data_IF_955409549197
#
_entry.id   IF_955409549197
#
_cell.length_a   1.000
_cell.length_b   1.000
_cell.length_c   1.000
_cell.angle_alpha   90.00
_cell.angle_beta   90.00
_cell.angle_gamma   90.00
#
_symmetry.space_group_name_H-M   'P 1'
#
loop_
_entity.id
_entity.type
_entity.pdbx_description
1 polymer ?
#
# COMPACT_ATOMS: atom_id res chain seq x y z
N UNK A 1 14.95 -31.87 -8.88
CA UNK A 1 13.72 -32.17 -8.55
C UNK A 1 12.77 -30.95 -8.40
N UNK A 2 12.36 -30.34 -8.86
CA UNK A 2 11.69 -28.82 -9.00
C UNK A 2 10.52 -29.12 -8.08
N UNK A 3 10.55 -28.60 -6.82
CA UNK A 3 9.72 -28.75 -5.96
C UNK A 3 8.37 -27.68 -6.83
N UNK A 4 7.32 -27.78 -7.72
CA UNK A 4 6.41 -27.12 -8.01
C UNK A 4 5.60 -26.11 -7.11
N UNK A 5 6.06 -24.69 -6.79
CA UNK A 5 4.87 -23.95 -6.05
C UNK A 5 3.42 -24.02 -6.70
N UNK A 6 2.35 -24.57 -6.40
CA UNK A 6 1.30 -24.21 -6.91
C UNK A 6 1.12 -23.04 -6.23
N UNK A 7 0.79 -21.53 -7.55
CA UNK A 7 0.10 -20.43 -6.85
C UNK A 7 -1.13 -20.70 -6.44
N UNK A 8 -1.56 -20.85 -4.90
CA UNK A 8 -2.78 -20.50 -4.47
C UNK A 8 -3.88 -19.75 -5.07
N UNK A 9 -4.08 -19.93 -5.92
CA UNK A 9 -4.52 -18.62 -6.70
C UNK A 9 -5.94 -17.57 -5.57
N UNK A 10 -6.27 -16.94 -6.15
CA UNK A 10 -7.58 -15.60 -5.48
C UNK A 10 -8.38 -17.11 -4.71
N UNK A 11 -8.62 -16.56 -3.48
CA UNK A 11 -9.68 -17.81 -2.74
C UNK A 11 -11.02 -17.19 -3.89
N UNK A 12 -11.66 -17.92 -4.48
CA UNK A 12 -12.90 -18.07 -4.81
C UNK A 12 -14.26 -17.26 -3.87
N UNK A 13 -13.66 -17.63 -2.44
CA UNK A 13 -14.69 -16.58 -1.47
C UNK A 13 -14.33 -15.91 -0.55
N UNK A 14 -14.50 -14.95 -0.26
CA UNK A 14 -14.25 -14.10 0.78
C UNK A 14 -15.34 -14.64 1.66
N UNK A 15 -15.02 -15.16 2.80
CA UNK A 15 -15.58 -15.88 4.17
C UNK A 15 -16.06 -14.50 4.73
N UNK A 16 -17.04 -13.63 4.59
CA UNK A 16 -18.06 -13.21 5.71
C UNK A 16 -18.61 -14.10 6.77
N UNK A 17 -17.74 -14.05 7.60
CA UNK A 17 -18.18 -14.40 9.37
C UNK A 17 -18.78 -13.29 9.99
N UNK A 18 -20.38 -13.66 9.92
CA UNK A 18 -20.66 -12.60 11.23
C UNK A 18 -22.49 -12.11 10.51
N UNK A 19 -22.78 -11.05 12.12
CA UNK A 19 -24.01 -10.42 11.16
C UNK A 19 -23.51 -8.85 10.66
N UNK A 20 -24.25 -8.68 9.47
CA UNK A 20 -23.73 -7.46 8.79
C UNK A 20 -24.35 -6.54 9.86
N UNK A 21 -23.37 -5.39 10.06
CA UNK A 21 -23.53 -4.35 11.18
C UNK A 21 -23.70 -3.10 10.63
N UNK A 22 -23.86 -2.97 9.04
CA UNK A 22 -24.07 -1.45 8.44
C UNK A 22 -25.14 -1.85 7.43
N UNK A 23 -25.45 -0.73 6.81
CA UNK A 23 -26.55 -0.49 5.49
C UNK A 23 -27.59 -1.81 5.48
N UNK A 24 -28.25 -1.97 4.27
CA UNK A 24 -29.63 -2.84 4.23
C UNK A 24 -29.77 -4.08 4.46
N UNK A 25 -28.78 -4.81 4.99
CA UNK A 25 -28.28 -6.21 5.63
C UNK A 25 -27.91 -6.21 6.92
N UNK A 26 -28.50 -4.91 7.51
CA UNK A 26 -28.13 -5.13 9.45
C UNK A 26 -29.11 -6.02 9.96
N UNK A 27 -28.40 -6.85 10.64
CA UNK A 27 -29.18 -7.47 11.25
C UNK A 27 -28.92 -9.25 10.58
N UNK A 28 -28.66 -9.60 8.90
CA UNK A 28 -28.73 -10.51 8.43
C UNK A 28 -27.72 -11.53 9.15
N UNK A 29 -27.72 -12.72 8.83
CA UNK A 29 -27.16 -13.82 8.53
C UNK A 29 -26.63 -14.02 7.49
N UNK A 30 -25.34 -14.01 7.18
CA UNK A 30 -24.72 -14.14 5.46
C UNK A 30 -24.83 -16.13 5.56
N UNK A 31 -24.99 -16.17 4.45
CA UNK A 31 -25.06 -17.83 4.55
C UNK A 31 -23.76 -18.21 4.15
N UNK A 32 -22.86 -19.40 5.24
CA UNK A 32 -21.87 -19.26 4.30
C UNK A 32 -21.93 -21.12 3.87
N UNK A 33 -21.06 -21.14 2.76
CA UNK A 33 -20.66 -22.20 2.12
C UNK A 33 -20.97 -23.50 2.39
N UNK A 34 -21.30 -24.34 2.49
CA UNK A 34 -21.50 -25.59 2.71
C UNK A 34 -20.49 -26.51 2.18
N UNK A 35 -18.95 -27.06 2.87
CA UNK A 35 -18.02 -28.21 2.88
C UNK A 35 -18.71 -29.25 2.19
N UNK A 36 -17.71 -29.14 1.04
CA UNK A 36 -18.19 -30.56 0.89
C UNK A 36 -16.97 -31.48 1.01
N UNK A 37 -17.10 -32.39 1.98
CA UNK A 37 -16.23 -33.04 2.92
C UNK A 37 -15.66 -34.30 1.88
N UNK A 38 -14.26 -34.39 1.92
CA UNK A 38 -13.60 -35.37 1.63
C UNK A 38 -13.87 -37.18 2.69
N UNK A 39 -13.96 -37.84 1.72
CA UNK A 39 -14.78 -39.34 2.54
C UNK A 39 -13.25 -39.81 3.19
N UNK A 40 -13.40 -39.83 4.37
CA UNK A 40 -11.86 -41.21 4.99
C UNK A 40 -13.33 -42.12 5.63
N UNK A 41 -13.79 -42.96 6.26
CA UNK A 41 -14.46 -44.19 6.37
C UNK A 41 -14.04 -44.30 7.91
N UNK A 42 -14.58 -44.79 8.71
CA UNK A 42 -14.24 -45.95 9.62
C UNK A 42 -15.68 -45.90 10.53
N UNK A 43 -16.99 -46.92 10.42
CA UNK A 43 -17.31 -48.15 11.26
C UNK A 43 -18.13 -47.71 12.89
N UNK A 44 -19.41 -48.02 12.43
CA UNK A 44 -20.32 -48.95 13.76
C UNK A 44 -20.65 -48.03 15.02
N UNK A 45 -21.75 -47.93 15.24
CA UNK A 45 -22.90 -49.02 15.90
C UNK A 45 -24.31 -48.32 16.51
N UNK A 46 -25.25 -48.77 15.91
CA UNK A 46 -26.35 -49.25 17.43
C UNK A 46 -27.54 -48.18 17.58
N UNK A 47 -28.52 -47.99 16.91
CA UNK A 47 -29.92 -48.25 17.40
C UNK A 47 -30.44 -47.43 18.42
N UNK A 48 -32.20 -46.77 18.41
CA UNK A 48 -33.19 -47.96 18.37
C UNK A 48 -34.34 -47.00 18.25
N UNK A 49 -34.98 -47.00 17.28
CA UNK A 49 -37.01 -46.78 17.36
C UNK A 49 -37.53 -46.01 18.09
N UNK A 50 -38.51 -45.29 17.66
CA UNK A 50 -39.84 -45.73 16.96
C UNK A 50 -40.90 -44.88 16.83
N UNK A 51 -41.66 -44.88 16.11
CA UNK A 51 -43.38 -45.10 15.01
C UNK A 51 -43.66 -43.83 15.78
N UNK A 52 -45.09 -43.19 15.31
CA UNK A 52 -45.83 -43.69 13.91
C UNK A 52 -46.45 -42.67 12.86
N UNK A 53 -47.08 -42.52 11.98
CA UNK A 53 -48.03 -42.45 11.09
C UNK A 53 -49.40 -42.44 11.75
N UNK A 54 -50.39 -42.16 11.36
CA UNK A 54 -51.10 -41.38 9.69
C UNK A 54 -52.75 -40.89 9.67
N UNK A 55 -52.64 -40.30 9.03
CA UNK A 55 -53.91 -39.69 8.82
C UNK A 55 -54.36 -37.99 7.96
N UNK A 56 -54.69 -38.60 6.80
CA UNK A 56 -55.67 -38.21 5.48
C UNK A 56 -56.78 -37.14 5.72
N UNK A 57 -56.89 -36.27 4.87
CA UNK A 57 -57.89 -36.26 3.68
C UNK A 57 -57.46 -35.14 2.65
N UNK A 58 -57.65 -35.14 1.68
CA UNK A 58 -58.20 -33.98 0.30
C UNK A 58 -59.77 -34.21 0.13
N UNK A 59 -60.53 -33.35 -0.50
CA UNK A 59 -59.92 -32.29 -1.33
C UNK A 59 -60.74 -30.92 -1.64
N UNK A 60 -60.07 -30.05 -2.58
CA UNK A 60 -60.89 -28.98 -2.91
C UNK A 60 -60.04 -27.52 -4.16
N UNK A 61 -60.36 -27.95 -5.19
CA UNK A 61 -59.89 -27.38 -6.42
C UNK A 61 -60.38 -25.99 -6.61
N UNK A 62 -59.86 -24.89 -6.97
CA UNK A 62 -60.05 -23.99 -7.57
C UNK A 62 -59.03 -23.08 -8.47
N UNK A 63 -59.00 -23.00 -9.77
CA UNK A 63 -58.36 -23.07 -10.71
C UNK A 63 -57.99 -21.15 -10.66
N UNK A 64 -56.72 -20.75 -10.50
CA UNK A 64 -55.91 -19.33 -10.39
C UNK A 64 -54.83 -19.24 -11.28
N UNK A 65 -55.13 -18.66 -12.25
CA UNK A 65 -53.64 -17.82 -13.51
C UNK A 65 -52.96 -17.31 -12.36
N UNK A 66 -51.57 -17.37 -12.43
CA UNK A 66 -50.47 -17.15 -11.66
C UNK A 66 -49.70 -16.95 -12.82
N UNK A 67 -49.66 -15.89 -13.15
CA UNK A 67 -47.76 -15.39 -14.28
C UNK A 67 -47.02 -15.48 -12.99
N UNK A 68 -46.14 -16.42 -13.69
CA UNK A 68 -44.51 -16.18 -13.38
C UNK A 68 -43.70 -14.56 -14.15
N UNK A 69 -43.08 -14.59 -12.60
CA UNK A 69 -41.99 -13.55 -12.88
C UNK A 69 -40.63 -14.12 -13.60
N UNK A 70 -40.10 -14.47 -14.48
CA UNK A 70 -39.33 -14.47 -15.23
C UNK A 70 -37.72 -14.16 -13.92
N UNK A 71 -37.34 -15.09 -13.54
CA UNK A 71 -36.25 -14.80 -12.84
C UNK A 71 -35.05 -14.57 -13.79
N UNK A 72 -34.56 -13.35 -14.09
CA UNK A 72 -33.58 -12.99 -15.09
C UNK A 72 -32.52 -13.40 -14.26
N UNK A 73 -31.78 -14.24 -14.27
CA UNK A 73 -29.97 -14.57 -14.02
C UNK A 73 -29.31 -12.96 -14.34
N UNK A 74 -28.77 -12.80 -13.32
CA UNK A 74 -27.37 -11.95 -13.61
C UNK A 74 -26.75 -12.02 -14.60
N UNK A 75 -26.89 -11.70 -15.85
CA UNK A 75 -25.95 -11.21 -17.02
C UNK A 75 -24.92 -11.36 -16.55
N UNK A 76 -23.94 -12.20 -17.12
CA UNK A 76 -22.42 -12.15 -16.80
C UNK A 76 -21.96 -10.40 -17.24
N UNK A 77 -21.42 -9.50 -16.78
CA UNK A 77 -21.23 -8.12 -16.86
C UNK A 77 -20.30 -8.60 -18.32
N UNK A 78 -20.32 -7.91 -19.66
CA UNK A 78 -19.47 -8.12 -20.62
C UNK A 78 -18.44 -7.41 -20.27
N UNK A 79 -17.32 -8.49 -20.89
CA UNK A 79 -16.00 -7.93 -20.19
C UNK A 79 -15.69 -6.31 -21.07
N UNK A 80 -15.44 -5.59 -20.27
CA UNK A 80 -15.26 -4.37 -21.07
C UNK A 80 -13.98 -4.13 -22.28
N UNK A 81 -13.81 -3.68 -23.20
CA UNK A 81 -13.05 -3.15 -24.04
C UNK A 81 -12.45 -2.46 -24.16
N UNK A 82 -10.91 -2.09 -24.37
CA UNK A 82 -10.26 -0.88 -24.99
C UNK A 82 -11.16 -0.01 -25.97
N UNK A 83 -12.27 -0.20 -27.16
CA UNK A 83 -12.73 0.19 -27.88
C UNK A 83 -14.03 0.86 -26.84
N UNK A 84 -14.58 1.04 -25.76
CA UNK A 84 -15.29 1.54 -24.57
C UNK A 84 -14.38 3.00 -24.38
N UNK A 85 -13.12 3.16 -24.25
CA UNK A 85 -12.46 3.82 -23.80
C UNK A 85 -12.82 5.31 -24.40
N UNK A 86 -13.08 5.22 -25.60
CA UNK A 86 -13.92 7.16 -26.34
C UNK A 86 -15.16 6.85 -25.74
N UNK A 87 -16.48 6.44 -25.76
CA UNK A 87 -17.48 6.31 -24.78
C UNK A 87 -17.50 6.94 -23.48
N UNK A 88 -16.62 6.17 -23.22
CA UNK A 88 -16.68 6.57 -21.62
C UNK A 88 -15.83 7.81 -20.98
N UNK A 89 -14.83 8.44 -21.55
CA UNK A 89 -14.46 9.40 -22.12
C UNK A 89 -15.10 10.96 -22.29
N UNK A 90 -15.94 10.28 -22.89
CA UNK A 90 -17.02 11.22 -23.10
C UNK A 90 -18.26 11.68 -22.27
N UNK A 91 -18.21 10.85 -21.48
CA UNK A 91 -18.82 11.79 -20.18
C UNK A 91 -18.60 12.72 -19.14
N UNK A 92 -19.30 13.74 -18.98
CA UNK A 92 -19.29 14.70 -18.54
C UNK A 92 -19.08 14.41 -16.87
N UNK A 93 -18.85 13.24 -16.16
CA UNK A 93 -18.57 12.66 -14.89
C UNK A 93 -16.73 12.37 -14.92
N UNK A 94 -16.66 11.53 -16.41
CA UNK A 94 -15.20 11.27 -16.43
C UNK A 94 -14.33 12.32 -16.63
N UNK A 95 -14.62 13.30 -17.64
CA UNK A 95 -14.34 14.53 -17.50
C UNK A 95 -13.57 15.34 -16.57
N UNK A 96 -14.59 15.20 -15.54
CA UNK A 96 -14.17 16.31 -14.41
C UNK A 96 -13.76 15.45 -13.52
N UNK A 97 -13.30 14.31 -13.33
CA UNK A 97 -12.52 13.57 -12.06
C UNK A 97 -10.92 13.47 -13.37
N UNK A 98 -10.84 13.29 -14.10
CA UNK A 98 -9.36 13.37 -14.88
C UNK A 98 -9.04 14.76 -14.58
N UNK A 99 -9.76 15.59 -14.89
CA UNK A 99 -9.53 17.02 -14.51
C UNK A 99 -9.08 17.60 -13.04
N UNK A 100 -9.40 16.83 -12.27
CA UNK A 100 -9.35 17.10 -10.65
C UNK A 100 -8.14 16.03 -10.69
N UNK A 101 -7.91 14.59 -11.73
CA UNK A 101 -6.98 14.65 -11.26
C UNK A 101 -5.42 14.97 -11.80
N UNK A 102 -6.06 15.55 -12.78
CA UNK A 102 -4.82 16.57 -13.71
C UNK A 102 -4.16 17.33 -12.68
N UNK A 103 -5.75 18.21 -12.54
CA UNK A 103 -4.99 19.30 -11.96
C UNK A 103 -4.81 19.80 -9.89
N UNK A 104 -5.26 18.69 -9.62
CA UNK A 104 -5.08 18.34 -8.10
C UNK A 104 -4.83 17.18 -7.45
N UNK A 105 -5.09 16.27 -8.04
CA UNK A 105 -3.74 15.12 -7.55
C UNK A 105 -2.46 14.78 -7.81
N UNK A 106 -2.46 15.23 -9.66
CA UNK A 106 -0.67 15.08 -9.76
C UNK A 106 0.47 16.25 -9.41
N UNK A 107 -0.28 17.35 -8.86
CA UNK A 107 0.90 18.03 -8.54
C UNK A 107 1.49 17.63 -6.51
N UNK A 108 0.50 17.18 -5.73
CA UNK A 108 0.83 16.59 -4.88
C UNK A 108 1.33 15.37 -5.25
N UNK A 109 1.54 14.60 -6.06
CA UNK A 109 2.62 13.28 -5.88
C UNK A 109 3.90 13.45 -6.21
N UNK A 110 4.83 14.54 -6.34
CA UNK A 110 5.91 15.30 -6.58
C UNK A 110 6.41 16.42 -5.88
N UNK A 111 7.23 16.43 -5.42
CA UNK A 111 7.73 17.95 -5.30
C UNK A 111 8.70 18.49 -6.31
N UNK A 112 8.22 19.67 -6.67
CA UNK A 112 8.15 20.64 -7.84
C UNK A 112 8.53 21.60 -7.21
N UNK A 113 10.21 21.90 -7.03
CA UNK A 113 10.23 23.11 -6.80
C UNK A 113 11.43 23.54 -8.12
N UNK A 114 10.70 24.98 -8.75
CA UNK A 114 11.12 25.74 -9.65
C UNK A 114 10.33 25.65 -10.96
N UNK A 115 9.18 24.77 -11.21
CA UNK A 115 8.62 24.60 -11.85
C UNK A 115 9.06 24.41 -13.56
N UNK A 116 10.35 23.33 -13.48
CA UNK A 116 11.31 23.76 -14.39
C UNK A 116 11.12 21.39 -14.75
N UNK A 117 10.51 20.40 -14.68
CA UNK A 117 9.97 19.41 -14.15
C UNK A 117 8.80 18.79 -15.09
N UNK A 118 8.57 18.39 -15.62
CA UNK A 118 7.41 17.44 -16.06
C UNK A 118 7.18 16.91 -15.37
N UNK A 119 5.55 16.40 -14.67
CA UNK A 119 5.25 16.33 -13.67
C UNK A 119 5.05 14.10 -14.64
N UNK A 120 5.76 13.53 -13.65
CA UNK A 120 5.73 12.05 -14.25
C UNK A 120 4.41 11.62 -14.58
N UNK A 121 3.44 11.62 -13.47
CA UNK A 121 2.67 11.18 -12.92
C UNK A 121 1.30 11.90 -14.16
N UNK A 122 1.38 13.06 -14.72
CA UNK A 122 0.12 13.91 -16.11
C UNK A 122 1.34 12.87 -17.07
N UNK A 123 2.29 13.18 -17.26
CA UNK A 123 3.65 12.81 -18.38
C UNK A 123 3.15 11.08 -18.65
N UNK A 124 2.88 10.37 -17.78
CA UNK A 124 2.72 9.21 -18.23
C UNK A 124 1.85 8.33 -17.47
N UNK A 125 1.18 8.45 -16.50
CA UNK A 125 -0.39 8.03 -16.44
C UNK A 125 -1.38 8.25 -17.38
N UNK A 126 -1.40 9.44 -17.45
CA UNK A 126 -2.47 9.98 -18.44
C UNK A 126 -2.52 9.89 -19.30
N UNK A 127 -2.05 9.73 -20.52
CA UNK A 127 -1.49 8.80 -22.09
C UNK A 127 -2.03 7.83 -21.65
N UNK A 128 -1.32 6.82 -20.76
CA UNK A 128 -1.34 5.17 -20.68
C UNK A 128 -2.51 4.93 -20.37
N UNK A 129 -3.58 5.92 -19.64
CA UNK A 129 -4.94 6.08 -18.93
C UNK A 129 -5.76 5.81 -20.08
N UNK A 130 -5.72 6.44 -21.09
CA UNK A 130 -6.51 6.66 -22.71
C UNK A 130 -6.09 5.38 -23.66
N UNK A 131 -5.44 4.33 -23.10
CA UNK A 131 -5.36 3.47 -23.87
C UNK A 131 -5.37 1.84 -23.16
N UNK A 132 -5.45 1.98 -21.82
CA UNK A 132 -5.60 1.22 -21.08
C UNK A 132 -6.87 1.50 -19.58
N UNK A 133 -7.98 0.60 -20.40
CA UNK A 133 -9.27 0.67 -19.35
C UNK A 133 -9.09 0.81 -17.61
N UNK A 134 -8.43 -0.50 -17.50
CA UNK A 134 -7.68 -0.54 -16.03
C UNK A 134 -7.54 0.69 -15.01
N UNK A 135 -6.72 1.28 -15.83
CA UNK A 135 -6.03 2.21 -15.79
C UNK A 135 -6.49 3.34 -15.45
N UNK A 136 -7.47 3.49 -16.18
CA UNK A 136 -8.24 4.89 -16.54
C UNK A 136 -9.07 4.61 -15.26
N UNK A 137 -9.98 3.19 -14.80
CA UNK A 137 -10.69 3.21 -14.00
C UNK A 137 -10.31 3.32 -12.73
N UNK A 138 -8.86 3.01 -12.30
CA UNK A 138 -7.82 3.48 -10.93
C UNK A 138 -8.05 4.70 -10.94
N UNK A 139 -7.34 5.51 -11.80
CA UNK A 139 -7.49 6.95 -11.77
C UNK A 139 -8.90 7.52 -11.42
N UNK A 140 -9.94 6.97 -11.95
CA UNK A 140 -11.06 7.59 -11.66
C UNK A 140 -11.69 7.56 -10.27
N UNK A 141 -11.42 6.05 -9.83
CA UNK A 141 -11.53 5.90 -8.30
C UNK A 141 -11.18 6.43 -7.34
N UNK A 142 -9.64 6.81 -7.64
CA UNK A 142 -8.81 7.97 -6.35
C UNK A 142 -9.49 9.04 -6.75
N UNK A 143 -9.48 10.11 -7.81
CA UNK A 143 -10.39 11.17 -8.17
C UNK A 143 -11.98 11.19 -6.90
N UNK A 144 -12.60 10.30 -7.58
CA UNK A 144 -13.69 9.96 -7.02
C UNK A 144 -13.94 10.37 -5.37
N UNK A 145 -13.27 9.59 -5.00
CA UNK A 145 -12.93 8.94 -3.24
C UNK A 145 -12.11 10.44 -2.67
N UNK A 146 -11.29 11.03 -3.50
CA UNK A 146 -10.53 12.28 -2.92
C UNK A 146 -11.34 13.72 -3.11
N UNK A 147 -12.28 13.74 -4.38
CA UNK A 147 -13.20 14.58 -4.13
C UNK A 147 -14.55 14.72 -3.34
N UNK A 148 -14.91 13.77 -3.31
CA UNK A 148 -15.86 13.20 -1.87
C UNK A 148 -15.66 13.51 -0.51
N UNK A 149 -13.96 13.17 -0.44
CA UNK A 149 -13.69 13.76 1.10
C UNK A 149 -13.51 15.21 1.08
N UNK A 150 -12.94 16.10 -0.12
CA UNK A 150 -12.64 17.17 -0.04
C UNK A 150 -14.07 18.34 -0.18
N UNK A 151 -14.92 17.97 -0.67
CA UNK A 151 -16.23 18.90 -0.76
C UNK A 151 -17.17 18.62 0.37
N UNK A 152 -16.83 17.01 1.01
CA UNK A 152 -17.83 16.77 2.17
C UNK A 152 -18.82 15.94 1.81
N UNK A 153 -18.98 15.26 0.23
CA UNK A 153 -19.68 14.91 -0.41
C UNK A 153 -20.11 13.10 -0.52
N UNK A 154 -19.47 12.78 0.75
CA UNK A 154 -19.34 11.46 0.84
C UNK A 154 -20.39 10.79 0.01
N UNK A 155 -21.32 10.62 0.16
CA UNK A 155 -22.61 10.20 -0.14
C UNK A 155 -22.64 10.00 -1.93
N UNK A 156 -22.35 11.18 -2.32
CA UNK A 156 -22.30 11.27 -4.00
C UNK A 156 -21.64 10.67 -4.60
N UNK A 157 -20.19 10.38 -3.65
CA UNK A 157 -19.23 9.80 -4.53
C UNK A 157 -18.33 8.54 -4.03
N UNK A 158 -18.67 8.27 -3.12
CA UNK A 158 -18.52 6.63 -2.46
C UNK A 158 -18.87 5.66 -3.51
N UNK A 159 -20.24 5.66 -3.92
CA UNK A 159 -20.91 4.31 -5.17
C UNK A 159 -19.75 4.79 -6.06
N UNK A 160 -19.92 5.76 -6.50
CA UNK A 160 -18.50 5.85 -7.99
C UNK A 160 -17.13 5.41 -7.85
N UNK A 161 -16.77 5.42 -6.52
CA UNK A 161 -15.22 5.27 -5.86
C UNK A 161 -15.08 3.76 -6.45
N UNK A 162 -16.05 3.43 -4.98
CA UNK A 162 -15.78 1.72 -5.43
C UNK A 162 -16.21 1.06 -6.66
N UNK A 163 -17.51 1.38 -7.49
CA UNK A 163 -17.75 0.89 -8.87
C UNK A 163 -16.27 1.07 -9.52
N UNK A 164 -15.39 2.51 -9.47
CA UNK A 164 -14.30 2.25 -10.58
C UNK A 164 -13.49 1.72 -9.89
N UNK A 165 -13.41 1.48 -8.57
CA UNK A 165 -12.00 0.78 -7.63
C UNK A 165 -12.37 -1.01 -8.36
N UNK A 166 -13.65 -0.85 -8.18
CA UNK A 166 -13.30 -2.85 -7.52
C UNK A 166 -13.30 -3.13 -9.97
N UNK A 167 -13.80 -1.75 -10.58
CA UNK A 167 -13.55 -2.68 -12.33
C UNK A 167 -11.90 -2.36 -12.53
N UNK A 168 -11.24 -1.51 -12.24
CA UNK A 168 -9.49 -1.37 -11.97
C UNK A 168 -8.94 -2.61 -11.46
N UNK A 169 -9.69 -3.67 -10.06
CA UNK A 169 -9.13 -4.82 -9.92
C UNK A 169 -9.25 -5.31 -10.35
N UNK A 170 -10.21 -5.64 -11.43
CA UNK A 170 -11.09 -6.97 -12.43
C UNK A 170 -9.95 -6.76 -13.66
N UNK A 171 -9.51 -5.55 -13.68
CA UNK A 171 -9.09 -4.85 -14.93
C UNK A 171 -7.19 -5.91 -14.94
N UNK A 172 -6.90 -5.00 -13.44
CA UNK A 172 -5.63 -5.41 -13.27
C UNK A 172 -5.39 -6.97 -12.83
N UNK A 173 -6.59 -8.01 -12.29
CA UNK A 173 -6.98 -9.58 -12.25
C UNK A 173 -6.14 -9.82 -13.62
N UNK A 174 -7.42 -9.83 -15.02
CA UNK A 174 -7.04 -9.93 -16.32
C UNK A 174 -5.31 -9.76 -16.98
N UNK A 175 -5.12 -8.57 -16.28
CA UNK A 175 -3.63 -8.65 -17.31
C UNK A 175 -2.70 -9.34 -16.31
N UNK A 176 -2.61 -9.54 -14.87
CA UNK A 176 -2.04 -10.46 -14.16
C UNK A 176 -2.59 -11.60 -14.74
N UNK A 177 -3.64 -12.17 -14.88
CA UNK A 177 -3.71 -13.63 -15.79
C UNK A 177 -2.96 -14.21 -16.96
N UNK A 178 -3.46 -12.64 -18.16
CA UNK A 178 -2.63 -13.02 -19.46
C UNK A 178 -0.86 -12.98 -18.98
N UNK A 179 -0.26 -12.39 -18.31
CA UNK A 179 1.18 -12.07 -17.70
C UNK A 179 1.96 -13.61 -17.15
N UNK A 180 0.95 -14.49 -16.81
CA UNK A 180 1.02 -16.06 -16.32
C UNK A 180 1.26 -16.80 -17.78
N UNK A 181 0.95 -16.55 -18.84
CA UNK A 181 0.81 -16.92 -20.32
C UNK A 181 2.03 -17.21 -20.94
N UNK A 182 2.09 -17.92 -21.65
CA UNK A 182 3.07 -18.21 -22.51
C UNK A 182 3.52 -16.82 -23.76
N UNK A 183 2.47 -15.76 -23.74
CA UNK A 183 2.96 -14.23 -24.40
C UNK A 183 3.24 -13.70 -23.28
N UNK A 184 4.14 -12.89 -23.78
CA UNK A 184 4.90 -11.70 -22.89
C UNK A 184 3.54 -10.42 -23.16
N UNK A 185 3.30 -9.94 -22.07
CA UNK A 185 2.79 -8.31 -22.38
C UNK A 185 3.38 -7.48 -23.34
N UNK A 186 2.57 -6.71 -23.91
CA UNK A 186 3.08 -5.48 -24.85
C UNK A 186 4.20 -4.46 -23.21
N UNK A 187 4.64 -3.43 -23.98
CA UNK A 187 5.07 -2.42 -23.05
C UNK A 187 4.03 -1.76 -21.96
N UNK A 188 3.15 -1.57 -22.92
CA UNK A 188 2.32 -0.58 -22.74
C UNK A 188 0.89 -1.16 -21.51
N UNK A 189 0.97 -2.91 -21.71
CA UNK A 189 0.44 -3.40 -20.81
C UNK A 189 0.95 -3.57 -19.46
N UNK A 190 2.29 -4.10 -19.60
CA UNK A 190 3.61 -3.76 -18.48
C UNK A 190 3.68 -2.62 -17.52
N UNK A 191 3.50 -1.40 -18.41
CA UNK A 191 3.41 -0.25 -17.56
C UNK A 191 2.20 0.31 -17.05
N UNK A 192 0.73 -0.35 -17.57
CA UNK A 192 -0.69 -0.16 -17.16
C UNK A 192 -0.55 -1.49 -15.98
N UNK A 193 -0.04 -2.54 -15.87
CA UNK A 193 0.04 -3.13 -14.76
C UNK A 193 0.36 -2.39 -13.11
N UNK A 194 1.77 -2.20 -13.40
CA UNK A 194 2.59 -1.18 -12.52
C UNK A 194 1.66 -0.53 -12.22
N UNK A 195 1.33 0.72 -12.99
CA UNK A 195 0.91 1.95 -12.80
C UNK A 195 -0.87 1.89 -12.03
N UNK A 196 -1.48 0.34 -12.74
CA UNK A 196 -3.09 0.62 -11.66
C UNK A 196 -2.23 0.07 -10.43
N UNK A 197 -1.70 -0.71 -9.96
CA UNK A 197 -1.22 -1.04 -8.80
C UNK A 197 -0.65 0.52 -7.84
N UNK A 198 0.04 0.99 -8.80
CA UNK A 198 0.77 2.20 -7.94
C UNK A 198 -0.93 3.21 -7.40
N UNK A 199 -1.75 3.47 -8.28
CA UNK A 199 -2.67 4.11 -8.19
C UNK A 199 -4.16 3.26 -6.60
N UNK A 200 -3.86 2.43 -6.72
CA UNK A 200 -4.91 1.31 -6.25
C UNK A 200 -3.84 1.82 -4.77
N UNK A 201 -2.82 1.63 -4.48
CA UNK A 201 -2.07 1.40 -3.33
C UNK A 201 -2.02 3.25 -3.13
N UNK A 202 -2.13 4.44 -3.82
CA UNK A 202 -2.42 5.60 -3.20
C UNK A 202 -4.08 5.72 -2.91
N UNK A 203 -4.87 5.09 -3.76
CA UNK A 203 -6.43 5.35 -3.08
C UNK A 203 -6.08 4.78 -1.91
N UNK A 204 -5.91 3.53 -1.61
CA UNK A 204 -5.73 3.23 0.03
C UNK A 204 -4.99 4.10 1.12
N UNK A 205 -3.99 4.61 0.83
CA UNK A 205 -3.22 5.55 1.39
C UNK A 205 -4.32 6.98 1.28
N UNK A 206 -4.63 7.33 0.78
CA UNK A 206 -5.86 8.54 0.48
C UNK A 206 -7.07 8.13 1.62
N UNK A 207 -7.79 6.90 1.34
CA UNK A 207 -8.58 6.30 2.01
C UNK A 207 -8.70 6.07 3.56
N UNK A 208 -7.49 5.53 3.82
CA UNK A 208 -7.46 4.77 5.44
C UNK A 208 -5.94 4.98 6.18
N UNK A 209 -5.14 4.94 5.05
CA UNK A 209 -3.48 4.41 5.17
C UNK A 209 -2.98 3.24 5.37
N UNK A 210 -3.56 2.41 5.05
CA UNK A 210 -3.73 0.81 5.66
C UNK A 210 -4.45 0.12 4.10
N UNK A 211 -3.65 -0.16 3.58
CA UNK A 211 -3.57 -1.35 2.29
C UNK A 211 -4.13 -2.38 2.83
N UNK A 212 -5.40 -2.83 1.80
CA UNK A 212 -5.51 -4.89 1.91
C UNK A 212 -4.88 -5.13 0.66
N UNK A 213 -4.28 -3.87 -0.23
CA UNK A 213 -3.82 -4.41 -1.71
C UNK A 213 -2.43 -4.55 -1.89
N UNK A 214 -1.56 -4.45 -0.88
CA UNK A 214 -0.16 -4.97 -0.92
C UNK A 214 0.43 -5.88 -1.42
N UNK A 215 -0.43 -6.96 -1.46
CA UNK A 215 -0.51 -8.35 -2.22
C UNK A 215 -0.31 -7.78 -3.76
N UNK A 216 -0.91 -6.80 -4.22
CA UNK A 216 -0.56 -6.59 -5.45
C UNK A 216 0.63 -5.61 -6.01
N UNK A 217 1.84 -5.79 -5.00
CA UNK A 217 3.28 -5.45 -5.17
C UNK A 217 4.18 -6.96 -5.15
N UNK A 218 3.29 -7.67 -4.92
CA UNK A 218 3.79 -9.42 -4.87
C UNK A 218 3.51 -9.42 -6.90
N UNK A 219 2.40 -9.42 -7.20
CA UNK A 219 1.87 -9.43 -8.92
C UNK A 219 2.73 -7.92 -9.48
N UNK A 220 3.40 -7.16 -8.87
CA UNK A 220 3.96 -6.33 -9.64
C UNK A 220 5.76 -6.93 -10.02
N UNK A 221 5.73 -7.93 -9.02
CA UNK A 221 7.00 -8.79 -9.28
C UNK A 221 6.83 -9.96 -10.23
N UNK A 222 6.06 -10.24 -11.27
CA UNK A 222 5.84 -11.14 -12.39
C UNK A 222 6.44 -9.95 -13.48
N UNK A 223 5.94 -8.69 -13.53
CA UNK A 223 6.03 -8.21 -14.43
C UNK A 223 7.28 -7.63 -14.39
N UNK A 224 7.98 -7.20 -13.17
CA UNK A 224 9.48 -7.42 -13.15
C UNK A 224 10.28 -7.75 -13.53
N UNK A 225 9.91 -9.49 -13.47
CA UNK A 225 10.83 -10.14 -13.90
C UNK A 225 11.02 -10.62 -15.60
N UNK A 226 9.93 -10.50 -15.72
CA UNK A 226 9.55 -10.37 -17.34
C UNK A 226 10.56 -9.06 -17.77
N UNK A 227 10.78 -7.89 -17.63
CA UNK A 227 11.10 -6.67 -17.79
C UNK A 227 12.93 -6.97 -18.08
N UNK A 228 13.01 -7.60 -16.75
CA UNK A 228 14.48 -7.68 -16.80
C UNK A 228 14.91 -8.91 -17.67
N UNK A 229 14.31 -9.96 -17.62
CA UNK A 229 14.41 -10.82 -18.69
C UNK A 229 14.33 -10.88 -20.01
N UNK A 230 13.40 -9.42 -20.53
CA UNK A 230 13.60 -9.79 -22.20
C UNK A 230 14.56 -8.06 -22.31
N UNK A 231 14.70 -7.25 -21.96
CA UNK A 231 16.25 -6.27 -22.29
C UNK A 231 16.52 -5.49 -21.40
N UNK A 232 16.32 -5.71 -20.13
CA UNK A 232 16.79 -5.48 -18.99
C UNK A 232 16.41 -3.91 -18.73
N UNK A 233 16.00 -3.42 -17.43
CA UNK A 233 15.83 -2.08 -16.91
C UNK A 233 16.79 -1.18 -17.64
N UNK A 234 16.44 -0.42 -18.45
CA UNK A 234 17.16 0.83 -18.67
C UNK A 234 16.61 2.05 -18.98
N UNK A 235 17.29 3.13 -19.40
CA UNK A 235 16.77 4.36 -19.49
C UNK A 235 16.04 4.79 -20.98
N UNK A 236 15.50 4.01 -21.23
CA UNK A 236 14.56 3.69 -22.84
C UNK A 236 12.57 3.58 -22.09
N UNK A 237 13.23 2.59 -21.12
CA UNK A 237 12.06 1.79 -20.53
C UNK A 237 11.53 3.13 -19.02
N UNK A 238 11.69 4.43 -19.40
CA UNK A 238 11.43 4.97 -18.47
C UNK A 238 10.26 5.20 -17.87
N UNK A 239 9.13 4.87 -18.48
CA UNK A 239 8.09 4.87 -17.21
C UNK A 239 7.66 3.69 -16.46
N UNK A 240 8.10 2.38 -17.23
CA UNK A 240 8.41 1.16 -15.70
C UNK A 240 8.97 1.23 -15.09
N UNK A 241 10.85 2.65 -15.48
CA UNK A 241 11.34 2.47 -14.03
C UNK A 241 10.51 3.26 -13.58
N UNK A 242 10.42 4.52 -13.71
CA UNK A 242 9.37 5.33 -12.58
C UNK A 242 8.43 4.63 -11.77
N UNK A 243 7.58 3.61 -12.21
CA UNK A 243 6.26 2.99 -11.45
C UNK A 243 7.66 1.76 -10.72
N UNK A 244 8.18 1.49 -10.86
CA UNK A 244 8.91 -0.11 -10.51
C UNK A 244 9.55 1.12 -9.22
N UNK A 245 10.19 2.52 -9.31
CA UNK A 245 10.80 3.26 -8.45
C UNK A 245 9.64 3.27 -6.84
N UNK A 246 9.21 3.59 -7.82
CA UNK A 246 7.68 4.37 -6.42
C UNK A 246 7.18 2.61 -5.96
N UNK A 247 6.83 1.95 -7.06
CA UNK A 247 6.96 0.60 -5.82
C UNK A 247 7.68 -0.24 -5.13
N UNK A 248 8.66 -0.37 -5.68
CA UNK A 248 10.36 -0.39 -4.52
C UNK A 248 10.18 0.31 -3.67
N UNK A 249 9.55 1.50 -3.77
CA UNK A 249 9.82 2.57 -2.13
C UNK A 249 8.33 2.22 -1.32
N UNK A 250 7.21 1.68 -1.57
CA UNK A 250 6.24 1.67 -1.16
C UNK A 250 6.46 -0.05 -0.53
N UNK A 251 7.49 -1.05 -1.06
CA UNK A 251 7.50 -2.27 -0.53
C UNK A 251 8.86 -1.96 0.54
N UNK A 252 9.55 -1.05 0.47
CA UNK A 252 10.43 -0.35 1.81
C UNK A 252 9.44 -0.26 2.64
N UNK A 253 9.02 0.88 2.47
CA UNK A 253 7.53 1.58 3.66
C UNK A 253 6.85 0.19 4.29
N UNK A 254 6.17 -0.35 4.04
CA UNK A 254 5.42 -1.59 4.31
C UNK A 254 6.33 -2.46 5.37
N UNK A 255 7.53 -2.73 4.21
CA UNK A 255 8.58 -3.79 5.46
C UNK A 255 9.17 -2.87 6.26
N UNK A 256 8.85 -1.47 6.50
CA UNK A 256 9.53 -1.13 8.05
C UNK A 256 8.47 -1.25 9.70
N UNK A 257 7.34 -2.25 8.63
CA UNK A 257 6.01 -2.79 9.92
C UNK A 257 6.70 -4.12 9.49
N UNK A 258 6.99 -4.53 9.26
CA UNK A 258 6.80 -5.88 8.83
C UNK A 258 8.34 -6.72 8.33
N UNK A 259 9.46 -6.67 8.36
CA UNK A 259 10.43 -7.20 7.08
C UNK A 259 9.87 -8.01 6.46
N UNK A 260 9.09 -9.63 6.64
CA UNK A 260 8.77 -10.79 6.39
C UNK A 260 7.67 -10.40 4.93
N UNK A 261 7.42 -8.81 4.75
CA UNK A 261 6.51 -8.22 3.58
C UNK A 261 7.47 -7.72 2.29
N UNK A 262 8.58 -7.64 2.55
CA UNK A 262 9.65 -6.89 1.50
C UNK A 262 9.62 -8.15 0.13
N UNK A 263 8.84 -7.47 -0.68
CA UNK A 263 9.09 -8.48 -2.20
C UNK A 263 10.31 -8.15 -2.93
N UNK A 264 10.69 -7.12 -3.00
CA UNK A 264 11.59 -6.76 -4.23
C UNK A 264 13.17 -7.30 -3.52
N UNK A 265 14.21 -7.67 -4.15
CA UNK A 265 15.18 -8.55 -4.00
C UNK A 265 16.12 -6.73 -4.20
N UNK A 266 17.33 -7.09 -3.05
CA UNK A 266 18.23 -5.91 -3.61
C UNK A 266 18.83 -5.92 -4.81
N UNK A 267 18.86 -7.42 -5.40
CA UNK A 267 19.12 -6.91 -7.21
C UNK A 267 18.50 -6.04 -8.19
N UNK A 268 16.74 -6.24 -7.62
CA UNK A 268 15.77 -5.11 -8.20
C UNK A 268 16.13 -4.09 -7.68
N UNK A 269 16.28 -3.74 -6.40
CA UNK A 269 16.26 -2.36 -6.07
C UNK A 269 17.88 -1.35 -6.74
N UNK A 270 18.85 -1.92 -6.70
CA UNK A 270 19.71 -2.02 -7.52
C UNK A 270 19.71 -1.64 -8.79
N UNK A 271 19.03 -2.22 -9.96
CA UNK A 271 18.74 -1.96 -10.88
C UNK A 271 17.84 -1.16 -11.36
N UNK A 272 17.19 -1.31 -10.33
CA UNK A 272 16.32 -0.09 -10.23
C UNK A 272 16.68 1.48 -9.76
N UNK A 273 17.37 1.48 -8.78
CA UNK A 273 18.07 2.53 -8.94
C UNK A 273 19.22 3.15 -9.73
N UNK A 274 19.74 2.44 -10.49
CA UNK A 274 20.68 2.47 -11.67
C UNK A 274 19.92 3.04 -12.52
N UNK A 275 18.85 2.70 -12.90
CA UNK A 275 18.37 3.24 -14.15
C UNK A 275 16.99 4.40 -14.23
N UNK A 276 17.04 4.93 -12.99
CA UNK A 276 15.96 5.97 -12.05
C UNK A 276 17.32 7.16 -12.40
N UNK A 277 16.48 8.62 -12.88
CA UNK A 277 16.77 9.64 -12.68
C UNK A 277 16.20 10.66 -11.71
N UNK A 278 16.40 11.79 -11.62
CA UNK A 278 15.79 12.48 -10.24
C UNK A 278 14.67 12.46 -9.79
N UNK A 279 13.67 12.13 -10.66
CA UNK A 279 12.43 11.99 -10.96
C UNK A 279 11.86 10.90 -9.35
N UNK A 280 12.88 9.59 -8.38
CA UNK A 280 12.70 9.39 -7.99
C UNK A 280 12.64 9.71 -6.69
N UNK A 281 13.51 10.89 -6.03
CA UNK A 281 13.76 11.67 -5.35
C UNK A 281 12.69 12.64 -5.29
N UNK A 282 12.23 13.32 -6.30
CA UNK A 282 10.82 13.96 -6.25
C UNK A 282 9.56 13.40 -5.68
N UNK A 283 9.24 12.20 -6.11
CA UNK A 283 8.41 11.71 -5.65
C UNK A 283 8.68 10.98 -4.19
N UNK A 284 9.67 10.46 -3.66
CA UNK A 284 9.93 9.73 -2.93
C UNK A 284 10.72 10.40 -1.43
N UNK A 285 11.08 11.39 -1.90
CA UNK A 285 12.29 12.32 -1.07
C UNK A 285 13.00 11.66 -0.64
N UNK A 286 13.40 10.34 -0.05
CA UNK A 286 14.04 9.53 0.13
C UNK A 286 15.95 9.41 -1.33
N UNK A 287 16.82 10.03 -0.56
CA UNK A 287 18.35 9.38 -1.44
C UNK A 287 18.40 8.53 -2.06
N UNK A 288 18.63 7.96 -2.94
CA UNK A 288 18.86 6.55 -3.65
C UNK A 288 19.98 5.72 -3.07
N UNK A 289 21.30 6.36 -2.36
CA UNK A 289 21.74 5.44 -1.46
C UNK A 289 21.32 5.13 -0.32
N UNK A 290 20.51 6.26 0.03
CA UNK A 290 19.93 5.15 1.49
C UNK A 290 18.40 4.40 1.18
N UNK A 291 17.97 4.84 0.55
CA UNK A 291 17.15 3.43 -0.50
C UNK A 291 17.76 2.33 -0.20
N UNK A 292 18.74 2.03 -1.05
CA UNK A 292 19.74 0.98 -0.81
C UNK A 292 19.96 0.14 0.07
N UNK A 293 20.73 1.30 0.81
CA UNK A 293 21.16 0.86 2.51
C UNK A 293 19.85 0.34 3.33
N UNK A 294 18.61 1.01 3.36
CA UNK A 294 17.88 0.46 4.17
C UNK A 294 16.87 -0.63 3.86
N UNK A 295 17.38 -0.83 2.49
CA UNK A 295 16.15 -1.88 1.55
C UNK A 295 17.54 -2.91 1.77
N UNK A 296 18.61 -3.26 1.85
CA UNK A 296 19.57 -4.24 2.15
C UNK A 296 19.53 -4.78 3.36
N UNK A 297 19.30 -3.75 4.22
CA UNK A 297 19.33 -4.11 5.68
C UNK A 297 17.73 -4.80 6.41
N UNK A 298 17.05 -4.60 5.70
CA UNK A 298 15.26 -4.82 5.91
C UNK A 298 15.50 -6.24 5.15
N UNK A 299 16.38 -6.80 4.07
CA UNK A 299 16.35 -7.89 3.55
C UNK A 299 17.16 -9.13 4.44
N UNK A 300 17.95 -8.48 5.21
CA UNK A 300 19.19 -8.81 6.20
C UNK A 300 17.64 -9.35 7.25
N UNK A 301 16.86 -8.66 7.87
CA UNK A 301 15.79 -8.60 8.73
C UNK A 301 14.64 -9.80 8.29
N UNK A 302 14.21 -9.97 7.08
CA UNK A 302 13.48 -10.82 6.97
C UNK A 302 14.36 -12.33 6.47
N UNK A 303 15.61 -12.45 6.28
CA UNK A 303 16.39 -13.65 5.93
C UNK A 303 16.58 -14.27 7.23
N UNK A 304 16.70 -13.04 8.46
CA UNK A 304 16.60 -13.57 9.80
C UNK A 304 15.20 -13.84 10.68
N UNK A 305 14.39 -13.66 10.32
CA UNK A 305 13.09 -13.92 10.81
C UNK A 305 12.68 -15.01 10.49
N UNK A 306 13.09 -15.58 8.70
CA UNK A 306 13.31 -16.88 8.08
C UNK A 306 13.39 -18.03 8.58
N UNK A 307 14.51 -17.72 9.84
CA UNK A 307 15.91 -18.31 10.31
C UNK A 307 16.67 -18.48 9.29
N UNK A 308 17.04 -18.38 8.28
CA UNK A 308 18.09 -18.10 6.48
C UNK A 308 19.33 -17.48 7.39
N UNK A 309 19.21 -16.88 8.34
CA UNK A 309 20.53 -16.07 8.11
C UNK A 309 20.59 -16.05 10.19
N UNK A 310 21.95 -16.18 10.06
CA UNK A 310 22.40 -16.61 11.84
C UNK A 310 21.93 -15.19 12.58
N UNK A 311 22.31 -15.02 14.13
CA UNK A 311 22.24 -13.75 14.45
C UNK A 311 23.26 -12.84 14.45
N UNK A 312 24.63 -13.54 14.32
CA UNK A 312 25.75 -12.91 13.99
C UNK A 312 26.04 -12.15 13.14
N UNK A 313 25.62 -12.65 11.87
CA UNK A 313 25.44 -12.34 10.43
C UNK A 313 24.55 -11.47 10.36
N UNK A 314 23.41 -11.49 10.80
CA UNK A 314 22.14 -9.96 11.06
C UNK A 314 23.06 -8.59 11.37
N UNK A 315 23.64 -9.43 12.50
CA UNK A 315 24.08 -7.93 13.58
C UNK A 315 25.22 -7.31 12.61
N UNK A 316 26.19 -8.22 12.48
CA UNK A 316 27.20 -7.54 11.18
C UNK A 316 26.88 -6.77 10.12
N UNK A 317 25.95 -7.83 9.36
CA UNK A 317 25.22 -6.70 7.96
C UNK A 317 24.29 -5.64 8.62
N UNK A 318 23.33 -5.17 9.82
CA UNK A 318 23.07 -3.71 10.17
C UNK A 318 24.00 -3.09 11.35
N UNK A 319 25.16 -3.38 11.52
CA UNK A 319 26.51 -2.48 12.25
C UNK A 319 26.68 -2.45 10.82
N UNK A 320 26.95 -3.15 9.75
CA UNK A 320 27.80 -2.20 8.24
C UNK A 320 26.50 -1.19 7.99
N UNK A 321 25.15 -1.70 7.64
CA UNK A 321 24.54 -0.68 7.22
C UNK A 321 24.08 0.73 8.16
N UNK A 322 24.45 0.61 9.32
CA UNK A 322 24.27 1.63 10.51
C UNK A 322 25.42 2.36 9.97
N UNK A 323 26.86 2.16 9.67
CA UNK A 323 27.84 2.66 9.48
C UNK A 323 27.82 3.63 8.20
N UNK A 324 27.12 2.83 7.09
CA UNK A 324 27.28 3.74 5.97
C UNK A 324 26.10 4.33 6.04
N UNK A 325 25.13 4.55 6.74
CA UNK A 325 23.78 5.55 7.27
C UNK A 325 23.98 7.49 7.76
N UNK A 326 25.59 6.16 8.72
CA UNK A 326 26.47 7.48 9.28
C UNK A 326 27.18 8.09 8.90
N UNK A 327 27.92 7.21 7.76
CA UNK A 327 29.07 8.18 6.82
C UNK A 327 29.02 8.86 5.55
N UNK A 328 26.94 8.59 4.97
CA UNK A 328 26.71 9.00 3.90
C UNK A 328 27.15 10.98 4.26
N UNK A 329 27.80 11.35 3.07
CA UNK A 329 27.83 13.05 2.68
C UNK A 329 26.63 13.19 2.03
N UNK A 330 25.94 14.39 1.98
CA UNK A 330 24.92 14.78 2.09
C UNK A 330 25.18 16.00 0.86
N UNK A 331 26.64 16.49 1.25
CA UNK A 331 27.34 17.35 0.65
C UNK A 331 27.83 17.30 -1.00
N UNK A 332 28.47 15.77 -0.78
CA UNK A 332 28.77 15.57 -2.27
C UNK A 332 28.00 14.67 -2.93
N UNK A 333 26.38 14.79 -3.06
CA UNK A 333 25.54 14.62 -4.19
C UNK A 333 25.05 15.53 -4.83
N UNK A 334 24.36 15.11 -5.83
CA UNK A 334 23.97 16.00 -6.57
C UNK A 334 21.99 15.41 -6.45
N UNK A 335 21.40 16.44 -6.18
CA UNK A 335 20.07 17.08 -5.82
C UNK A 335 18.82 17.27 -6.93
N UNK A 336 18.05 16.48 -7.03
CA UNK A 336 16.78 17.52 -8.01
C UNK A 336 17.06 18.89 -8.61
N UNK A 337 17.18 19.65 -8.00
CA UNK A 337 17.58 20.83 -7.71
C UNK A 337 18.17 22.02 -6.47
N UNK A 338 18.72 23.11 -6.93
CA UNK A 338 19.95 23.78 -6.12
C UNK A 338 19.49 24.05 -4.89
N UNK A 339 17.90 23.87 -4.66
CA UNK A 339 17.89 24.12 -3.56
C UNK A 339 17.97 23.51 -1.68
N UNK A 340 18.67 24.10 -1.04
CA UNK A 340 19.09 23.63 0.25
C UNK A 340 18.39 22.92 0.76
N UNK A 341 16.91 22.97 0.77
CA UNK A 341 16.18 22.20 1.65
C UNK A 341 16.07 20.75 1.10
N UNK A 342 16.61 20.41 0.16
CA UNK A 342 16.84 19.01 0.04
C UNK A 342 18.25 18.25 1.05
N UNK A 343 18.95 18.96 1.10
CA UNK A 343 19.99 18.23 1.95
C UNK A 343 19.01 17.89 3.73
N UNK A 344 18.15 18.92 3.99
CA UNK A 344 17.57 18.97 5.36
C UNK A 344 16.37 17.61 4.90
N UNK A 345 15.97 17.23 3.80
CA UNK A 345 14.86 15.89 3.52
C UNK A 345 16.30 15.27 3.83
N UNK A 346 16.98 15.52 2.80
CA UNK A 346 17.86 13.91 3.36
C UNK A 346 18.27 13.98 4.30
N UNK A 347 18.77 14.80 5.09
CA UNK A 347 18.79 14.16 6.86
C UNK A 347 17.64 13.98 7.90
N UNK A 348 16.61 13.90 7.26
CA UNK A 348 15.32 13.35 7.85
C UNK A 348 15.40 12.19 7.14
N UNK A 349 15.44 11.75 6.28
CA UNK A 349 15.17 10.50 5.87
C UNK A 349 16.44 9.18 6.41
N UNK A 350 18.08 9.94 6.34
CA UNK A 350 19.49 9.28 6.62
C UNK A 350 18.48 8.90 8.22
N UNK A 351 18.62 9.82 8.60
CA UNK A 351 18.54 9.62 10.87
C UNK A 351 16.91 8.77 10.75
N UNK A 352 15.67 8.80 10.12
CA UNK A 352 14.77 7.89 9.98
C UNK A 352 15.04 6.38 9.90
N UNK A 353 15.87 6.48 8.56
CA UNK A 353 16.55 5.15 8.34
C UNK A 353 17.61 4.96 9.71
N UNK A 354 18.72 5.54 10.01
CA UNK A 354 19.54 4.62 11.24
C UNK A 354 18.36 4.35 12.59
N UNK A 355 17.48 5.17 12.78
CA UNK A 355 16.54 4.83 14.01
C UNK A 355 15.66 3.72 13.49
N UNK A 356 15.45 3.20 12.43
CA UNK A 356 14.91 1.86 12.62
C UNK A 356 16.20 0.78 12.52
N UNK A 357 17.33 1.16 11.93
CA UNK A 357 18.38 0.02 12.01
C UNK A 357 19.06 -0.44 13.76
N UNK A 358 18.92 0.84 14.77
CA UNK A 358 18.72 0.90 15.59
C UNK A 358 17.80 -0.23 16.66
N UNK A 359 16.22 -0.20 16.37
CA UNK A 359 15.20 -0.86 16.62
C UNK A 359 15.33 -2.00 16.28
N UNK A 360 15.91 -2.11 14.82
CA UNK A 360 16.31 -3.99 14.19
C UNK A 360 17.19 -4.63 15.26
N UNK A 361 18.53 -3.74 15.55
CA UNK A 361 19.53 -4.30 16.45
C UNK A 361 19.17 -4.67 17.62
N UNK A 362 18.42 -3.92 18.55
CA UNK A 362 17.58 -3.85 19.86
C UNK A 362 16.08 -2.87 19.79
N UNK A 363 14.96 -4.03 19.83
CA UNK A 363 14.20 -3.81 19.92
C UNK A 363 13.22 -3.07 21.20
N UNK A 364 14.20 -3.43 22.71
CA UNK A 364 13.66 -3.24 23.69
C UNK A 364 14.31 -1.80 23.87
N UNK A 365 15.53 -1.14 23.41
CA UNK A 365 16.13 -0.66 23.20
C UNK A 365 15.37 1.00 24.45
N UNK A 366 16.15 1.54 25.41
CA UNK A 366 15.60 2.29 25.71
C UNK A 366 15.37 3.79 25.20
N UNK A 367 13.83 4.16 25.20
CA UNK A 367 13.97 5.51 24.09
C UNK A 367 14.80 6.51 24.51
N UNK A 368 14.71 6.95 25.53
CA UNK A 368 15.89 7.59 26.31
C UNK A 368 17.39 7.75 25.87
N UNK A 369 17.85 6.65 25.32
CA UNK A 369 18.94 6.58 25.16
C UNK A 369 19.52 7.63 24.13
N UNK A 370 21.17 7.79 24.50
CA UNK A 370 21.70 9.12 23.47
C UNK A 370 21.36 9.00 22.06
N UNK A 371 21.42 7.63 21.64
CA UNK A 371 21.73 7.32 20.28
C UNK A 371 20.21 7.83 19.71
N UNK A 372 19.36 7.05 20.38
CA UNK A 372 17.74 7.26 19.71
C UNK A 372 17.23 8.90 19.81
N UNK A 373 17.63 9.00 20.75
CA UNK A 373 17.30 10.42 20.99
C UNK A 373 18.04 12.23 20.16
N UNK A 374 19.13 12.05 19.90
CA UNK A 374 20.24 12.15 18.94
C UNK A 374 19.34 12.11 17.33
N UNK A 375 18.72 11.01 17.06
CA UNK A 375 18.41 10.33 16.05
C UNK A 375 16.82 11.47 15.99
N UNK A 376 16.14 11.60 16.84
CA UNK A 376 14.84 11.87 16.97
C UNK A 376 15.32 13.78 17.01
N UNK A 377 16.11 14.67 17.40
CA UNK A 377 16.81 15.47 17.61
C UNK A 377 16.72 16.30 16.20
N UNK A 378 17.57 15.16 15.56
CA UNK A 378 18.51 15.32 14.21
C UNK A 378 16.94 15.24 12.80
N UNK A 379 16.11 14.50 13.56
CA UNK A 379 14.59 14.39 12.21
C UNK A 379 13.85 15.68 12.22
N UNK A 380 13.63 15.85 13.54
CA UNK A 380 13.13 17.08 13.92
C UNK A 380 13.40 18.35 13.63
N UNK A 381 14.90 18.53 13.92
CA UNK A 381 15.47 19.78 13.51
C UNK A 381 15.91 19.59 12.02
N UNK A 382 15.90 18.94 11.13
CA UNK A 382 16.15 18.44 9.46
C UNK A 382 14.74 19.11 8.91
N UNK A 383 13.35 18.73 9.66
CA UNK A 383 11.95 18.72 9.20
C UNK A 383 11.78 19.86 9.67
N UNK A 384 12.46 21.04 10.49
CA UNK A 384 12.19 22.46 10.93
C UNK A 384 12.78 23.20 10.05
N UNK A 385 13.55 22.83 9.19
CA UNK A 385 14.16 23.86 8.27
C UNK A 385 12.85 23.85 7.10
N UNK A 386 12.41 23.07 6.90
CA UNK A 386 11.73 23.12 5.60
C UNK A 386 10.12 23.42 6.11
N UNK A 387 9.92 25.19 5.22
CA UNK A 387 8.75 25.63 5.39
C UNK A 387 7.64 25.05 4.91
N UNK A 388 6.39 25.53 5.86
CA UNK A 388 4.99 25.06 5.54
C UNK A 388 4.69 25.06 4.30
N UNK A 389 4.59 26.40 3.39
CA UNK A 389 4.58 26.68 2.27
C UNK A 389 5.69 25.81 0.90
N UNK A 390 6.32 25.04 1.51
CA UNK A 390 7.57 24.10 0.83
C UNK A 390 6.68 22.92 0.15
N UNK A 391 6.88 22.37 -0.88
CA UNK A 391 6.73 20.96 -1.22
C UNK A 391 7.36 20.31 -1.17
N UNK A 392 8.45 20.09 -0.52
CA UNK A 392 9.28 18.78 0.13
C UNK A 392 8.44 18.63 1.37
N UNK A 393 7.54 19.28 1.95
CA UNK A 393 7.14 19.02 2.99
C UNK A 393 6.12 18.11 3.03
N UNK A 394 5.64 17.64 2.18
CA UNK A 394 4.53 16.71 1.56
C UNK A 394 5.18 15.19 1.60
N UNK A 395 6.42 15.15 1.43
CA UNK A 395 7.56 14.04 1.76
C UNK A 395 7.95 13.53 2.85
N UNK A 396 7.49 14.55 4.10
CA UNK A 396 8.57 14.28 5.58
C UNK A 396 7.59 13.50 6.59
N UNK A 397 6.46 12.72 5.47
CA UNK A 397 5.01 12.10 6.72
C UNK A 397 6.22 10.99 7.21
N UNK A 398 6.80 10.07 6.46
CA UNK A 398 7.60 8.83 6.95
C UNK A 398 8.71 9.49 8.00
N UNK A 399 9.59 10.38 7.71
CA UNK A 399 10.62 10.76 8.48
C UNK A 399 10.09 11.33 9.86
N UNK A 400 9.38 12.16 10.27
CA UNK A 400 8.49 12.68 11.23
C UNK A 400 7.73 11.46 12.02
N UNK A 401 7.05 10.23 11.34
CA UNK A 401 6.50 9.43 11.92
C UNK A 401 6.91 8.38 12.67
N UNK A 402 8.46 8.71 12.10
CA UNK A 402 9.74 8.03 12.52
C UNK A 402 10.03 8.47 14.14
N UNK A 403 10.69 9.69 14.13
CA UNK A 403 10.65 10.74 14.72
C UNK A 403 10.06 10.70 15.47
N UNK A 404 8.91 10.90 15.39
CA UNK A 404 7.28 10.57 16.67
C UNK A 404 7.27 9.54 17.28
N UNK A 405 7.57 7.91 16.64
CA UNK A 405 7.54 7.03 17.42
C UNK A 405 8.35 7.21 18.73
N UNK A 406 9.46 7.41 18.41
CA UNK A 406 10.86 7.97 19.55
C UNK A 406 10.44 9.19 20.33
N UNK A 407 10.01 9.81 20.21
CA UNK A 407 9.40 11.25 20.63
C UNK A 407 9.00 11.24 22.35
N UNK A 408 10.14 11.74 23.23
CA UNK A 408 9.43 11.75 24.49
C UNK A 408 9.22 12.87 24.95
N UNK A 409 9.32 14.36 24.68
CA UNK A 409 9.15 15.45 25.32
C UNK A 409 7.47 15.87 24.74
N UNK A 410 6.47 16.20 25.78
CA UNK A 410 5.08 17.00 25.13
C UNK A 410 5.24 17.77 23.72
N UNK A 411 6.57 18.50 23.54
CA UNK A 411 6.81 19.50 22.45
C UNK A 411 6.62 18.89 21.47
N UNK A 412 8.05 17.72 21.45
CA UNK A 412 8.59 16.88 20.81
C UNK A 412 6.82 16.21 19.84
N UNK A 413 5.69 15.72 20.56
CA UNK A 413 5.22 15.01 19.93
C UNK A 413 3.98 16.40 19.63
N UNK A 414 3.40 17.04 20.12
CA UNK A 414 3.01 18.34 19.85
C UNK A 414 3.51 19.00 18.18
N UNK A 415 4.58 19.38 18.18
CA UNK A 415 5.42 19.61 17.00
C UNK A 415 5.07 18.98 15.83
N UNK A 416 5.07 16.95 16.16
CA UNK A 416 5.14 16.52 14.87
C UNK A 416 3.67 16.29 14.45
N UNK A 417 2.80 16.13 15.62
CA UNK A 417 1.46 16.14 15.06
C UNK A 417 0.78 17.34 14.34
N UNK A 418 1.45 18.88 14.41
CA UNK A 418 1.12 20.10 14.07
C UNK A 418 1.57 19.96 12.78
N UNK A 419 2.87 19.06 12.44
CA UNK A 419 3.34 19.47 11.08
C UNK A 419 2.69 17.89 10.09
N UNK A 420 2.02 16.66 10.77
CA UNK A 420 1.37 16.04 10.29
C UNK A 420 -0.02 16.55 9.39
N UNK A 421 -0.72 17.74 10.72
CA UNK A 421 -2.21 18.08 10.00
C UNK A 421 -1.33 19.45 9.16
N UNK A 422 -0.21 20.01 9.05
CA UNK A 422 -0.50 21.02 8.01
C UNK A 422 -0.25 20.09 6.85
N UNK A 423 0.58 18.72 6.76
CA UNK A 423 0.71 17.75 5.31
C UNK A 423 -0.06 18.08 5.27
N UNK A 424 -1.60 17.42 6.10
CA UNK A 424 -2.99 16.75 5.29
C UNK A 424 -3.38 17.98 4.79
N UNK A 425 -3.40 19.22 5.59
CA UNK A 425 -3.81 20.58 5.27
C UNK A 425 -3.62 20.55 4.16
N UNK A 426 -2.42 20.25 3.54
CA UNK A 426 -2.05 21.10 2.16
C UNK A 426 -2.47 20.44 1.38
N UNK A 427 -2.46 19.08 1.29
CA UNK A 427 -2.18 17.99 0.31
C UNK A 427 -3.81 17.34 0.22
N UNK A 428 -4.63 17.68 1.39
CA UNK A 428 -5.78 17.47 1.25
C UNK A 428 -5.95 16.05 1.32
N UNK A 429 -5.09 15.23 1.58
CA UNK A 429 -4.47 13.81 1.80
C UNK A 429 -5.09 13.36 3.47
N UNK A 430 -6.36 12.87 3.26
CA UNK A 430 -6.03 12.50 5.11
C UNK A 430 -5.77 11.13 5.17
N UNK A 431 -4.19 11.00 5.66
CA UNK A 431 -3.94 9.68 6.25
C UNK A 431 -3.92 10.15 7.52
N UNK A 432 -4.72 9.27 8.54
CA UNK A 432 -5.13 9.21 9.99
C UNK A 432 -4.20 8.45 10.54
N UNK A 433 -3.13 7.00 9.79
CA UNK A 433 -2.84 6.24 10.41
C UNK A 433 -1.35 6.55 11.27
N UNK A 434 -0.44 7.59 11.00
CA UNK A 434 0.75 8.14 11.08
C UNK A 434 0.08 8.97 12.92
N UNK A 435 -0.64 9.22 12.55
CA UNK A 435 -1.29 9.99 14.26
C UNK A 435 -1.75 8.75 15.04
N UNK A 436 -2.82 8.01 14.93
CA UNK A 436 -3.13 7.13 15.46
C UNK A 436 -2.05 6.31 15.94
N UNK A 437 -0.96 5.71 14.83
CA UNK A 437 -0.53 5.33 16.08
C UNK A 437 0.96 5.32 16.69
N UNK A 438 1.14 7.21 16.25
CA UNK A 438 1.60 7.43 17.02
C UNK A 438 0.99 7.50 18.39
N UNK A 439 -0.17 8.25 18.47
CA UNK A 439 -1.01 8.37 19.62
C UNK A 439 -1.04 6.91 20.71
N UNK A 440 -1.24 6.06 20.04
CA UNK A 440 -1.51 4.65 20.71
C UNK A 440 0.41 4.35 21.49
N UNK A 441 1.21 4.61 21.06
CA UNK A 441 2.57 4.50 21.43
C UNK A 441 3.04 4.95 22.61
N UNK A 442 2.82 6.44 22.45
CA UNK A 442 2.95 7.45 23.80
C UNK A 442 1.25 7.13 24.43
N UNK A 443 0.40 6.68 24.32
CA UNK A 443 -0.57 6.26 25.74
C UNK A 443 -0.07 4.89 25.93
N UNK A 444 0.39 3.91 25.89
CA UNK A 444 0.53 2.80 26.22
C UNK A 444 2.04 3.05 26.77
N UNK A 445 3.08 3.78 26.39
CA UNK A 445 4.95 4.38 27.26
C UNK A 445 4.21 4.81 28.53
N UNK A 446 3.18 5.95 28.17
CA UNK A 446 2.60 6.55 29.75
C UNK A 446 2.08 5.59 30.73
N UNK A 447 1.69 4.44 29.90
CA UNK A 447 0.50 3.31 31.08
C UNK A 447 1.66 2.48 31.52
N UNK A 448 2.96 2.58 30.94
CA UNK A 448 4.14 1.78 31.62
C UNK A 448 4.18 1.66 33.08
N UNK A 449 4.69 0.63 33.89
CA UNK A 449 5.13 0.45 35.15
C UNK A 449 5.99 1.55 35.40
N UNK A 450 6.05 2.22 36.56
CA UNK A 450 7.50 2.60 37.22
C UNK A 450 8.54 2.08 37.27
N UNK A 451 9.44 2.24 36.68
CA UNK A 451 10.58 1.48 36.33
C UNK A 451 10.29 0.57 34.66
N UNK A 452 9.73 0.82 34.50
CA UNK A 452 9.71 0.29 32.85
C UNK A 452 10.23 0.79 31.89
N UNK A 453 11.33 0.90 31.36
CA UNK A 453 12.07 1.83 30.61
C UNK A 453 12.10 1.04 29.38
N UNK A 454 11.49 0.40 28.86
CA UNK A 454 11.48 -0.50 27.54
C UNK A 454 11.29 0.46 26.53
N UNK A 455 11.30 0.63 25.40
CA UNK A 455 11.14 0.95 24.10
C UNK A 455 9.64 0.01 24.14
N UNK A 456 8.18 0.72 23.60
CA UNK A 456 6.87 0.07 23.24
C UNK A 456 7.26 0.54 21.85
N UNK A 457 7.44 -0.43 21.11
CA UNK A 457 7.43 -0.54 19.46
C UNK A 457 5.88 -0.26 18.98
N UNK A 458 5.77 1.01 17.72
CA UNK A 458 4.86 1.16 17.15
C UNK A 458 4.48 0.16 16.35
N UNK A 459 5.26 -1.41 16.18
CA UNK A 459 4.88 -2.32 15.17
C UNK A 459 3.92 -2.88 15.70
N UNK A 460 3.80 -3.09 17.32
CA UNK A 460 2.96 -4.11 17.92
C UNK A 460 1.54 -3.28 17.74
N UNK A 461 1.16 -2.22 17.03
CA UNK A 461 -0.10 -1.79 16.62
C UNK A 461 -0.35 -1.92 15.74
N UNK A 462 0.56 -2.60 14.78
CA UNK A 462 -0.20 -2.77 13.40
C UNK A 462 -0.25 -4.18 12.96
N UNK A 463 -0.08 -5.20 13.98
CA UNK A 463 -0.40 -6.99 13.87
C UNK A 463 -1.26 -7.10 14.98
N UNK A 464 -2.95 -7.07 14.28
CA UNK A 464 -3.72 -7.68 14.92
C UNK A 464 -4.31 -9.42 14.74
N UNK A 465 -4.41 -9.93 15.97
CA UNK A 465 -4.03 -11.75 16.19
C UNK A 465 -5.51 -12.38 15.50
N UNK A 466 -6.32 -11.10 15.74
CA UNK A 466 -8.24 -11.60 15.17
C UNK A 466 -8.08 -11.33 13.69
N UNK A 467 -6.86 -10.50 12.92
CA UNK A 467 -6.98 -10.27 11.15
C UNK A 467 -6.45 -11.40 10.92
N UNK A 468 -7.43 -12.33 9.88
CA UNK A 468 -7.36 -13.57 9.34
C UNK A 468 -6.00 -13.17 7.69
N UNK A 469 -6.06 -11.57 7.53
CA UNK A 469 -4.81 -11.35 6.50
C UNK A 469 -4.14 -9.72 7.46
N UNK A 470 -2.69 -9.44 7.67
CA UNK A 470 -2.50 -8.51 7.79
C UNK A 470 -2.53 -7.34 7.24
N UNK A 471 -2.75 -6.10 7.41
CA UNK A 471 -2.97 -5.14 6.46
C UNK A 471 -1.45 -4.29 6.10
N UNK A 472 -1.05 -3.92 5.04
CA UNK A 472 0.08 -2.59 4.97
C UNK A 472 0.18 -1.89 5.37
N UNK A 473 0.58 -1.16 6.55
CA UNK A 473 0.71 0.06 6.94
C UNK A 473 1.48 0.67 5.94
N UNK A 474 0.92 1.67 5.11
CA UNK A 474 1.69 2.66 4.22
C UNK A 474 1.95 4.23 5.01
N UNK A 475 2.74 4.54 5.54
CA UNK A 475 3.19 5.49 6.62
C UNK A 475 3.84 6.45 5.46
N UNK A 476 3.35 7.06 4.49
CA UNK A 476 3.49 8.08 2.99
C UNK A 476 3.02 9.67 3.08
#
# INVERSE_FOLDING_TARGET
MSKGLECGGYPDQYRFCGIASRGKWKGARVPTPRNTKAKSSVAESQQVSTTATPGSDTPGRTEGVTTQPSSKKPSRSATESPDDIPKILNLTQTEMLLSHYESFICPHQIAEIGGTSSNPYRAYILPLARKQIGLLYAILGLSASHLGKLTGNMSLYEETAVEYRLRAIRGLSEEIRKSQGPNFLHEDEQDAVLAIIQILLLHDIAETGISTHGIHITGAMSVCKQLLLADGLNSRRRRAVFFLGNLAWLDIIRAFADPERLCFSQDIRETVASATDETFELVNGCPREIFLVIGAALEKAKEYNLGWLSWDEYQVALQSAKHKLYSFDRTARTYPSSDPRWMSTAEAFQYACILRILRLLDPLQQPRSNEIQECVARILDATARIPSDCCLLELLVFPLFMGGSDALSPHSQYYVIARLTEIERRSEFRNPVPRELLEKVWAARAAQAPGDDRNVSWTTFTHSPELTQQHDYLII
#
